data_IF_965375592517
#
_entry.id   IF_965375592517
#
_cell.length_a   1.000
_cell.length_b   1.000
_cell.length_c   1.000
_cell.angle_alpha   90.00
_cell.angle_beta   90.00
_cell.angle_gamma   90.00
#
_symmetry.space_group_name_H-M   'P 1'
#
loop_
_entity.id
_entity.type
_entity.pdbx_description
1 polymer ?
#
# COMPACT_ATOMS: atom_id res chain seq x y z
N UNK A 1 15.16 2.73 82.78
CA UNK A 1 14.81 2.96 82.03
C UNK A 1 15.31 1.52 80.77
N UNK A 2 14.56 0.48 79.76
CA UNK A 2 14.64 -0.37 79.90
C UNK A 2 14.09 0.04 78.17
N UNK A 3 15.08 0.14 77.24
CA UNK A 3 14.26 0.16 75.46
C UNK A 3 14.53 -1.46 74.97
N UNK A 4 12.81 -1.52 75.14
CA UNK A 4 12.13 -2.88 74.18
C UNK A 4 12.82 -2.93 72.73
N UNK A 5 13.67 -3.20 72.15
CA UNK A 5 13.61 -3.10 70.48
C UNK A 5 13.04 -4.63 70.14
N UNK A 6 11.63 -3.80 69.61
CA UNK A 6 11.01 -5.47 69.32
C UNK A 6 11.68 -4.99 67.23
N UNK A 7 12.48 -6.60 67.26
CA UNK A 7 12.94 -7.08 65.86
C UNK A 7 12.11 -7.75 65.20
N UNK A 8 11.33 -6.97 64.26
CA UNK A 8 10.57 -7.12 62.59
C UNK A 8 11.31 -8.46 62.04
N UNK A 9 10.90 -9.82 62.51
CA UNK A 9 11.14 -10.61 61.64
C UNK A 9 10.22 -10.37 60.19
N UNK A 10 10.55 -10.10 59.04
CA UNK A 10 10.14 -9.56 57.63
C UNK A 10 10.46 -11.57 57.07
N UNK A 11 9.52 -12.04 57.49
CA UNK A 11 9.27 -13.24 56.48
C UNK A 11 9.16 -12.97 55.42
N UNK A 12 10.49 -12.89 54.30
CA UNK A 12 10.69 -12.91 53.04
C UNK A 12 9.64 -14.43 52.72
N UNK A 13 8.55 -14.26 51.79
CA UNK A 13 7.65 -15.75 51.38
C UNK A 13 8.58 -15.67 49.89
N UNK A 14 9.51 -16.46 50.30
CA UNK A 14 9.66 -17.29 48.82
C UNK A 14 8.79 -18.23 48.27
N UNK A 15 7.95 -17.81 47.85
CA UNK A 15 6.93 -18.58 47.03
C UNK A 15 7.93 -18.79 45.83
N UNK A 16 8.12 -20.31 46.02
CA UNK A 16 8.53 -20.96 44.58
C UNK A 16 7.44 -20.70 43.32
N UNK A 17 7.80 -19.10 42.59
CA UNK A 17 7.02 -19.20 41.59
C UNK A 17 7.41 -19.91 40.77
N UNK A 18 6.51 -20.94 40.48
CA UNK A 18 6.25 -21.90 39.16
C UNK A 18 6.24 -21.13 37.98
N UNK A 19 6.65 -20.69 37.64
CA UNK A 19 6.96 -19.73 36.45
C UNK A 19 7.22 -20.60 35.36
N UNK A 20 7.05 -20.70 34.09
CA UNK A 20 7.85 -21.73 33.17
C UNK A 20 8.90 -20.50 32.91
N UNK A 21 10.42 -21.32 32.84
CA UNK A 21 11.69 -21.02 32.35
C UNK A 21 12.06 -21.40 30.83
N UNK A 22 11.93 -19.80 30.67
CA UNK A 22 12.57 -20.15 29.02
C UNK A 22 13.71 -21.31 28.95
N UNK A 23 13.65 -21.73 27.70
CA UNK A 23 14.65 -22.74 27.20
C UNK A 23 15.30 -22.14 26.06
N UNK A 24 14.53 -21.35 25.39
CA UNK A 24 15.21 -21.14 23.98
C UNK A 24 14.55 -19.63 23.42
N UNK A 25 14.51 -19.78 22.08
CA UNK A 25 14.32 -18.44 21.66
C UNK A 25 13.46 -18.83 20.72
N UNK A 26 12.15 -18.19 20.21
CA UNK A 26 11.56 -17.97 19.09
C UNK A 26 11.34 -17.01 18.30
N UNK A 27 11.37 -16.89 17.07
CA UNK A 27 10.93 -15.85 15.95
C UNK A 27 9.89 -15.33 15.81
N UNK A 28 9.20 -14.28 15.18
CA UNK A 28 7.75 -13.97 14.53
C UNK A 28 7.92 -12.88 14.02
N UNK A 29 7.17 -13.14 13.36
CA UNK A 29 6.30 -11.84 11.62
C UNK A 29 4.96 -12.17 11.69
N UNK A 30 4.51 -10.86 11.63
CA UNK A 30 3.27 -10.84 11.30
C UNK A 30 2.47 -10.29 9.73
N UNK A 31 1.59 -11.03 8.65
CA UNK A 31 1.11 -10.03 7.70
C UNK A 31 -0.08 -9.88 7.71
N UNK A 32 -0.44 -8.96 7.19
CA UNK A 32 -1.68 -8.00 6.86
C UNK A 32 -2.09 -8.47 5.42
N UNK A 33 -3.42 -9.01 5.35
CA UNK A 33 -4.02 -9.97 4.05
C UNK A 33 -4.95 -9.67 4.28
N UNK A 34 -5.78 -8.58 4.96
CA UNK A 34 -6.93 -8.24 5.11
C UNK A 34 -7.62 -6.99 4.26
N UNK A 35 -7.96 -7.41 2.83
CA UNK A 35 -8.31 -6.03 2.07
C UNK A 35 -8.24 -4.28 2.31
N UNK A 36 -9.61 -4.44 3.01
CA UNK A 36 -10.21 -3.43 3.40
C UNK A 36 -9.22 -2.71 4.77
N UNK A 37 -8.53 -3.50 5.06
CA UNK A 37 -7.88 -2.61 6.25
C UNK A 37 -7.11 -1.14 6.25
N UNK A 38 -7.01 -0.45 7.40
CA UNK A 38 -5.95 0.26 6.96
C UNK A 38 -4.69 -0.04 7.65
N UNK A 39 -3.58 0.81 7.93
CA UNK A 39 -2.37 0.32 8.59
C UNK A 39 -3.05 -0.84 10.08
N UNK A 40 -2.46 -2.18 10.11
CA UNK A 40 -2.87 -3.04 11.12
C UNK A 40 -1.75 -2.78 12.06
N UNK A 41 -2.03 -2.65 13.73
CA UNK A 41 -0.96 -2.74 14.59
C UNK A 41 -1.14 -4.49 14.75
N UNK A 42 0.05 -4.96 14.93
CA UNK A 42 0.41 -6.14 15.66
C UNK A 42 1.01 -5.68 16.98
N UNK A 43 0.18 -6.23 18.10
CA UNK A 43 0.91 -6.59 19.48
C UNK A 43 1.49 -8.09 19.90
N UNK A 44 2.41 -7.89 21.06
CA UNK A 44 2.31 -8.54 21.90
C UNK A 44 2.00 -9.01 23.57
N UNK A 45 1.11 -9.81 23.84
CA UNK A 45 0.69 -8.87 25.38
C UNK A 45 0.11 -7.55 24.85
N UNK A 46 0.91 -6.09 25.60
CA UNK A 46 0.82 -5.12 25.39
C UNK A 46 1.48 -4.54 25.03
N UNK A 47 2.88 -5.07 24.31
CA UNK A 47 4.14 -4.63 23.40
C UNK A 47 3.97 -4.51 21.38
N UNK A 48 3.91 -3.50 20.88
CA UNK A 48 3.88 -3.59 19.77
C UNK A 48 5.01 -4.05 19.08
N UNK A 49 4.67 -4.74 17.56
CA UNK A 49 5.40 -5.56 16.94
C UNK A 49 6.15 -4.70 15.52
N UNK A 50 4.81 -3.36 15.69
CA UNK A 50 5.08 -2.99 14.13
C UNK A 50 3.51 -2.51 13.94
N UNK A 51 3.11 -1.80 12.98
CA UNK A 51 2.04 -1.03 12.20
C UNK A 51 2.64 -1.62 10.85
N UNK A 52 1.60 -2.56 10.05
CA UNK A 52 1.62 -3.13 8.86
C UNK A 52 0.20 -2.49 7.91
N UNK A 53 0.77 -1.99 6.73
CA UNK A 53 -0.35 -1.99 5.78
C UNK A 53 -1.09 -3.26 5.22
N UNK A 54 -2.19 -3.27 4.22
CA UNK A 54 -2.44 -4.63 3.18
C UNK A 54 -0.94 -4.73 2.61
N UNK A 55 -0.67 -6.10 2.54
CA UNK A 55 0.35 -6.99 1.46
C UNK A 55 1.64 -6.80 2.02
N UNK A 56 1.80 -6.09 3.73
CA UNK A 56 2.64 -6.00 3.82
C UNK A 56 3.18 -6.83 5.50
N UNK A 57 4.41 -6.85 5.83
CA UNK A 57 4.84 -7.44 6.84
C UNK A 57 5.58 -6.84 7.80
N UNK A 58 5.77 -7.13 9.26
CA UNK A 58 6.30 -6.51 10.01
C UNK A 58 7.75 -7.18 10.04
N UNK A 59 8.88 -6.38 10.70
CA UNK A 59 9.71 -7.20 10.98
C UNK A 59 9.56 -8.28 12.06
N UNK A 60 10.76 -8.96 11.58
CA UNK A 60 10.97 -10.10 12.58
C UNK A 60 11.62 -9.51 14.24
N UNK A 61 10.62 -9.99 15.07
CA UNK A 61 10.90 -10.14 16.52
C UNK A 61 11.24 -11.47 16.99
N UNK A 62 12.04 -11.59 18.22
CA UNK A 62 12.49 -12.93 18.69
C UNK A 62 12.15 -12.69 19.93
N UNK A 63 11.51 -14.05 20.72
CA UNK A 63 10.76 -14.01 21.95
C UNK A 63 11.48 -15.40 22.49
N UNK A 64 11.34 -15.46 24.35
CA UNK A 64 11.09 -16.37 24.88
C UNK A 64 10.38 -17.37 24.08
N UNK A 65 10.71 -18.83 24.19
CA UNK A 65 9.68 -20.16 24.23
C UNK A 65 8.84 -20.47 25.54
N UNK A 66 8.08 -19.51 25.27
CA UNK A 66 7.10 -19.72 26.22
C UNK A 66 5.51 -18.59 25.48
N UNK A 67 4.39 -19.01 26.26
CA UNK A 67 3.06 -18.73 25.96
C UNK A 67 2.81 -17.13 25.75
N UNK A 68 2.53 -16.49 25.11
CA UNK A 68 2.25 -15.12 24.62
C UNK A 68 0.77 -14.78 23.68
N UNK A 69 -0.09 -13.98 24.09
CA UNK A 69 -1.43 -13.88 23.09
C UNK A 69 -0.76 -12.49 22.29
N UNK A 70 -1.38 -12.41 21.34
CA UNK A 70 -0.81 -11.41 19.58
C UNK A 70 -2.68 -10.88 19.53
N UNK A 71 -2.48 -9.59 19.61
CA UNK A 71 -3.73 -8.78 19.37
C UNK A 71 -2.95 -7.92 17.98
N UNK A 72 -4.61 -7.85 17.40
CA UNK A 72 -4.39 -7.06 15.81
C UNK A 72 -5.48 -6.15 16.02
N UNK A 73 -4.85 -4.68 16.17
CA UNK A 73 -5.74 -3.62 15.92
C UNK A 73 -5.56 -2.35 15.17
N UNK A 74 -6.78 -1.91 15.15
CA UNK A 74 -6.80 -0.88 13.36
C UNK A 74 -7.41 0.49 14.56
N UNK A 75 -7.19 1.35 13.77
CA UNK A 75 -7.83 2.82 14.26
C UNK A 75 -8.82 3.12 12.93
N UNK A 76 -10.32 3.52 13.88
CA UNK A 76 -10.98 4.24 13.39
C UNK A 76 -10.87 5.54 13.00
N UNK A 77 -10.77 6.27 11.57
CA UNK A 77 -10.71 7.48 11.52
C UNK A 77 -11.44 8.38 12.59
N UNK A 78 -10.89 9.17 13.26
CA UNK A 78 -11.68 10.41 14.53
C UNK A 78 -11.33 9.82 15.60
N UNK A 79 -11.22 8.40 15.83
CA UNK A 79 -10.96 7.61 17.59
C UNK A 79 -9.69 7.76 17.58
N UNK A 80 -9.47 8.05 19.03
CA UNK A 80 -8.23 8.26 19.98
C UNK A 80 -7.73 7.04 19.99
N UNK A 81 -8.48 6.28 20.50
CA UNK A 81 -8.15 4.84 20.54
C UNK A 81 -7.87 3.68 19.86
N UNK A 82 -7.29 2.83 19.72
CA UNK A 82 -6.97 1.49 18.77
C UNK A 82 -8.20 0.64 18.90
N UNK A 83 -8.99 0.46 18.01
CA UNK A 83 -10.42 -1.05 17.97
C UNK A 83 -9.09 -2.45 17.95
N UNK A 84 -9.29 -3.27 18.81
CA UNK A 84 -8.97 -4.85 19.18
C UNK A 84 -9.99 -5.61 18.38
N UNK A 85 -9.44 -6.22 16.67
CA UNK A 85 -10.25 -7.10 15.94
C UNK A 85 -10.00 -8.17 15.97
N UNK A 86 -8.99 -9.14 16.72
CA UNK A 86 -8.36 -10.45 16.58
C UNK A 86 -7.67 -10.46 18.10
N UNK A 87 -7.37 -11.41 18.18
CA UNK A 87 -6.07 -12.18 19.28
C UNK A 87 -6.17 -13.16 19.08
N UNK A 88 -4.68 -14.10 19.41
CA UNK A 88 -4.62 -15.21 18.89
C UNK A 88 -3.14 -15.57 20.23
N UNK A 89 -3.90 -16.65 21.38
CA UNK A 89 -2.83 -17.25 21.75
C UNK A 89 -1.64 -18.26 21.22
N UNK A 90 -0.29 -17.74 21.35
CA UNK A 90 0.75 -18.72 20.80
C UNK A 90 2.03 -19.44 21.90
N UNK A 91 1.46 -20.72 22.12
CA UNK A 91 2.90 -21.52 22.90
C UNK A 91 4.31 -21.41 22.01
N UNK A 92 5.07 -21.01 22.51
CA UNK A 92 5.90 -21.25 21.19
C UNK A 92 7.55 -21.97 22.30
N UNK A 93 7.71 -22.71 20.49
CA UNK A 93 8.88 -23.82 20.83
C UNK A 93 10.52 -23.19 20.17
N UNK A 94 11.18 -23.32 21.05
CA UNK A 94 12.54 -22.75 20.61
C UNK A 94 12.57 -23.25 19.40
N UNK A 95 13.75 -22.68 18.18
CA UNK A 95 14.37 -22.68 17.46
C UNK A 95 12.66 -22.64 16.14
N UNK A 96 11.63 -22.45 16.59
CA UNK A 96 10.98 -22.23 15.33
C UNK A 96 10.52 -20.84 14.92
N UNK A 97 10.46 -20.85 13.68
CA UNK A 97 9.63 -19.40 12.72
C UNK A 97 8.01 -19.44 12.87
N UNK A 98 7.49 -18.63 13.40
CA UNK A 98 6.32 -18.04 13.40
C UNK A 98 6.00 -17.09 12.45
N UNK A 99 4.87 -17.25 11.44
CA UNK A 99 4.27 -16.29 10.50
C UNK A 99 2.87 -15.98 10.75
N UNK A 100 2.25 -14.88 11.88
CA UNK A 100 0.68 -14.77 11.89
C UNK A 100 0.08 -14.67 10.41
N UNK A 101 -0.97 -14.94 9.82
CA UNK A 101 -1.46 -14.30 8.64
C UNK A 101 -2.57 -14.12 9.40
N UNK A 102 -3.20 -12.27 9.43
CA UNK A 102 -4.12 -11.94 9.06
C UNK A 102 -4.98 -11.66 8.20
N UNK A 103 -6.04 -12.38 8.34
CA UNK A 103 -7.07 -12.26 6.44
C UNK A 103 -8.37 -12.38 6.48
N UNK A 104 -8.85 -12.29 5.92
CA UNK A 104 -10.58 -12.49 6.08
C UNK A 104 -11.31 -10.55 6.14
N UNK A 105 -12.68 -10.99 6.13
CA UNK A 105 -13.30 -9.90 6.68
C UNK A 105 -12.72 -8.99 7.53
N UNK A 106 -12.32 -7.40 7.70
CA UNK A 106 -12.15 -6.63 8.76
C UNK A 106 -13.42 -7.20 10.15
N UNK A 107 -14.04 -7.14 9.90
CA UNK A 107 -15.00 -7.09 10.78
C UNK A 107 -15.29 -8.44 11.69
N UNK A 108 -14.44 -9.45 11.40
CA UNK A 108 -14.14 -10.62 11.87
C UNK A 108 -13.05 -11.67 10.76
N UNK A 109 -11.83 -11.03 11.35
CA UNK A 109 -10.41 -11.70 10.77
C UNK A 109 -10.68 -12.99 11.41
N UNK A 110 -9.58 -13.86 10.22
CA UNK A 110 -9.12 -15.23 10.69
C UNK A 110 -7.97 -14.95 11.15
N UNK A 111 -7.00 -15.09 11.79
CA UNK A 111 -5.52 -15.42 12.37
C UNK A 111 -5.05 -16.47 11.84
N UNK A 112 -4.24 -17.04 11.22
CA UNK A 112 -3.77 -18.22 10.65
C UNK A 112 -2.23 -17.93 11.00
N UNK A 113 -1.73 -19.29 11.78
CA UNK A 113 -0.03 -19.55 12.20
C UNK A 113 0.49 -20.56 11.29
N UNK A 114 1.21 -19.97 10.42
CA UNK A 114 2.36 -20.85 10.11
C UNK A 114 3.76 -21.04 10.62
N UNK A 115 3.54 -22.29 11.50
CA UNK A 115 4.87 -22.63 11.90
C UNK A 115 5.62 -23.62 11.11
N UNK A 116 7.50 -23.10 11.23
CA UNK A 116 8.33 -23.75 10.60
C UNK A 116 10.03 -23.85 11.43
N UNK A 117 10.82 -24.94 11.10
CA UNK A 117 11.83 -24.50 11.91
C UNK A 117 12.50 -24.03 11.09
N UNK A 118 13.35 -22.80 12.17
CA UNK A 118 14.40 -22.47 10.93
C UNK A 118 15.58 -23.00 10.72
N UNK A 119 16.01 -22.51 9.02
CA UNK A 119 16.68 -22.98 8.58
C UNK A 119 18.10 -22.32 8.27
N UNK A 120 19.08 -22.92 9.56
CA UNK A 120 20.36 -22.49 9.39
C UNK A 120 21.11 -22.98 7.88
N UNK A 121 21.44 -21.68 7.21
CA UNK A 121 22.42 -21.90 5.76
C UNK A 121 23.87 -22.43 6.01
N UNK A 122 24.60 -22.84 5.88
CA UNK A 122 26.18 -22.67 5.57
C UNK A 122 26.55 -21.94 4.65
N UNK A 123 27.67 -21.62 4.67
CA UNK A 123 28.62 -20.68 3.56
C UNK A 123 28.84 -20.87 2.63
N UNK A 124 28.52 -22.30 2.61
CA UNK A 124 28.60 -23.36 1.29
C UNK A 124 27.57 -23.63 0.49
N UNK A 125 26.32 -23.29 1.11
CA UNK A 125 24.98 -23.64 0.24
C UNK A 125 24.68 -22.86 -1.00
N UNK A 126 24.44 -23.72 -1.83
CA UNK A 126 24.16 -23.05 -3.27
C UNK A 126 22.97 -22.81 -3.58
N UNK A 127 21.84 -23.21 -2.15
CA UNK A 127 20.01 -23.02 -2.59
C UNK A 127 19.87 -22.32 -1.83
N UNK A 128 18.69 -21.71 -2.04
CA UNK A 128 17.89 -21.27 -0.96
C UNK A 128 16.38 -22.14 -0.94
N UNK A 129 15.76 -21.77 0.47
CA UNK A 129 14.62 -22.33 0.64
C UNK A 129 12.83 -21.51 0.33
N UNK A 130 11.95 -22.24 -0.73
CA UNK A 130 11.20 -21.54 -0.33
C UNK A 130 10.14 -22.70 -0.20
N UNK A 131 8.55 -21.84 0.60
CA UNK A 131 7.52 -22.38 0.55
C UNK A 131 6.74 -21.11 -0.11
N UNK A 132 5.30 -22.14 0.05
CA UNK A 132 4.27 -21.52 -1.20
C UNK A 132 3.35 -20.99 -0.39
N UNK A 133 2.29 -20.26 -0.28
CA UNK A 133 1.29 -19.81 0.75
C UNK A 133 -0.18 -19.52 -0.27
N UNK A 134 -1.07 -19.37 0.36
CA UNK A 134 -2.15 -19.22 -0.37
C UNK A 134 -2.79 -17.65 0.55
N UNK A 135 -2.74 -16.48 0.28
CA UNK A 135 -3.10 -15.43 0.66
C UNK A 135 -4.62 -14.97 0.20
N UNK A 136 -4.71 -14.92 -0.91
CA UNK A 136 -5.59 -14.53 -2.04
C UNK A 136 -7.48 -14.83 -1.14
N UNK A 137 -8.18 -13.87 -0.72
CA UNK A 137 -8.95 -14.92 -0.44
C UNK A 137 -9.97 -14.40 -1.37
N UNK A 138 -10.20 -13.90 -2.21
CA UNK A 138 -10.49 -13.93 -3.67
C UNK A 138 -11.15 -15.84 -4.02
N UNK A 139 -9.95 -16.26 -4.65
CA UNK A 139 -9.68 -17.38 -5.07
C UNK A 139 -9.89 -18.61 -3.53
N UNK A 140 -10.42 -19.22 -4.06
CA UNK A 140 -10.81 -20.68 -3.23
C UNK A 140 -9.41 -21.23 -3.33
N UNK A 141 -8.82 -21.77 -4.34
CA UNK A 141 -8.35 -22.76 -4.52
C UNK A 141 -7.14 -21.85 -5.65
N UNK A 142 -5.83 -22.58 -5.63
CA UNK A 142 -5.07 -22.08 -6.60
C UNK A 142 -3.53 -23.03 -6.77
N UNK A 143 -3.13 -23.25 -8.07
CA UNK A 143 -1.89 -23.85 -8.31
C UNK A 143 -0.95 -23.00 -8.46
N UNK A 144 -0.18 -23.50 -8.27
CA UNK A 144 1.08 -22.86 -8.44
C UNK A 144 2.47 -23.35 -8.86
N UNK A 145 3.00 -22.97 -9.90
CA UNK A 145 4.46 -22.82 -10.54
C UNK A 145 5.35 -22.34 -10.43
N UNK A 146 6.39 -22.32 -9.84
CA UNK A 146 7.76 -22.63 -9.53
C UNK A 146 8.77 -22.69 -11.03
N UNK A 147 9.43 -22.33 -11.80
CA UNK A 147 10.24 -22.92 -12.45
C UNK A 147 11.24 -21.92 -13.58
N UNK A 148 12.36 -22.12 -13.80
CA UNK A 148 13.12 -21.28 -14.93
C UNK A 148 12.27 -20.52 -16.07
N UNK A 149 12.80 -19.15 -16.18
CA UNK A 149 12.33 -18.58 -17.44
C UNK A 149 12.08 -19.44 -18.89
N UNK A 150 11.10 -19.51 -19.07
CA UNK A 150 10.10 -20.06 -20.86
C UNK A 150 10.02 -21.46 -20.36
N UNK A 151 9.49 -21.53 -19.36
CA UNK A 151 8.94 -23.14 -18.84
C UNK A 151 7.66 -22.76 -18.37
N UNK A 152 6.25 -23.00 -20.05
CA UNK A 152 4.93 -22.92 -19.13
C UNK A 152 4.23 -23.17 -17.96
N UNK A 153 3.12 -23.22 -17.53
CA UNK A 153 2.64 -23.97 -16.83
C UNK A 153 1.92 -25.22 -17.58
N UNK A 154 2.36 -26.33 -16.69
CA UNK A 154 1.66 -28.05 -17.31
C UNK A 154 0.95 -28.17 -15.97
N UNK A 155 -0.62 -28.97 -15.77
CA UNK A 155 -1.23 -29.62 -15.34
C UNK A 155 -0.12 -30.89 -14.92
N UNK A 156 -0.28 -31.38 -13.15
CA UNK A 156 0.17 -32.33 -12.80
C UNK A 156 1.82 -31.74 -12.36
N UNK A 157 2.22 -30.87 -13.12
CA UNK A 157 3.46 -30.08 -12.72
C UNK A 157 4.14 -28.67 -11.53
N UNK A 158 2.43 -28.54 -10.95
CA UNK A 158 2.58 -27.47 -10.33
C UNK A 158 3.41 -27.98 -8.65
N UNK A 159 4.00 -27.22 -8.26
CA UNK A 159 4.41 -27.65 -6.98
C UNK A 159 3.56 -27.34 -5.77
N UNK A 160 2.68 -27.08 -6.21
CA UNK A 160 1.76 -26.84 -4.85
C UNK A 160 0.12 -27.00 -5.46
N UNK A 161 -0.98 -27.34 -5.08
CA UNK A 161 -2.02 -27.02 -5.22
C UNK A 161 -2.67 -26.24 -3.78
N UNK A 162 -2.90 -25.32 -3.44
CA UNK A 162 -3.25 -24.43 -2.19
C UNK A 162 -4.66 -24.21 -2.36
N UNK A 163 -5.13 -24.58 -1.26
CA UNK A 163 -6.48 -23.81 -0.37
C UNK A 163 -5.87 -22.56 0.13
N UNK A 164 -6.82 -21.52 0.74
CA UNK A 164 -6.75 -20.07 1.53
C UNK A 164 -6.38 -20.59 2.45
N UNK A 165 -5.21 -19.87 3.05
CA UNK A 165 -4.36 -20.02 4.11
C UNK A 165 -3.41 -20.76 3.81
N UNK A 166 -3.48 -21.92 3.71
CA UNK A 166 -2.53 -22.75 3.54
C UNK A 166 -1.06 -22.69 2.97
N UNK A 167 -0.18 -23.05 3.58
CA UNK A 167 1.30 -22.95 2.89
C UNK A 167 1.39 -24.56 2.94
N UNK A 168 3.09 -24.42 1.88
CA UNK A 168 3.30 -25.70 2.01
C UNK A 168 4.60 -26.03 3.14
N UNK A 169 4.94 -27.26 3.14
CA UNK A 169 6.56 -27.49 3.44
C UNK A 169 7.74 -26.61 2.77
N UNK A 170 8.42 -26.68 3.23
CA UNK A 170 9.32 -26.24 2.46
C UNK A 170 10.35 -27.30 1.49
N UNK A 171 10.68 -26.51 0.77
CA UNK A 171 11.46 -26.76 -0.74
C UNK A 171 12.77 -26.22 -0.93
N UNK A 172 13.97 -26.89 -0.93
CA UNK A 172 15.00 -26.26 -1.58
C UNK A 172 15.66 -26.45 -3.36
N UNK A 173 15.81 -25.23 -3.60
CA UNK A 173 16.02 -24.81 -4.99
C UNK A 173 17.40 -23.86 -5.50
N UNK A 174 18.40 -24.61 -6.00
CA UNK A 174 19.02 -23.72 -6.42
C UNK A 174 19.22 -22.23 -7.00
N UNK A 175 20.08 -21.49 -6.50
CA UNK A 175 19.71 -20.09 -6.55
C UNK A 175 20.17 -19.86 -8.22
N UNK A 176 19.18 -18.90 -8.37
CA UNK A 176 19.27 -18.21 -10.21
C UNK A 176 18.19 -17.35 -10.06
N UNK A 177 17.54 -17.82 -11.81
CA UNK A 177 16.30 -17.00 -12.40
C UNK A 177 15.23 -17.72 -11.74
N UNK A 178 14.39 -17.29 -11.42
CA UNK A 178 12.89 -18.33 -11.64
C UNK A 178 11.31 -17.25 -12.01
N UNK A 179 10.44 -18.00 -12.50
CA UNK A 179 9.40 -17.29 -12.88
C UNK A 179 8.13 -18.30 -11.95
N UNK A 180 7.53 -17.08 -11.22
CA UNK A 180 6.06 -17.51 -10.45
C UNK A 180 5.20 -17.92 -11.41
N UNK A 181 4.39 -18.56 -11.53
CA UNK A 181 2.88 -18.31 -12.28
C UNK A 181 1.82 -18.88 -11.19
N UNK A 182 0.77 -18.11 -10.91
CA UNK A 182 -0.73 -18.38 -10.28
C UNK A 182 -1.75 -18.94 -11.55
N UNK A 183 -2.38 -19.88 -11.38
CA UNK A 183 -3.46 -20.51 -11.68
C UNK A 183 -4.56 -20.78 -11.53
N UNK A 184 -5.79 -20.47 -11.54
CA UNK A 184 -6.98 -21.21 -10.80
C UNK A 184 -6.86 -23.01 -11.31
N UNK A 185 -6.99 -23.30 -9.60
CA UNK A 185 -6.49 -25.21 -9.50
C UNK A 185 -7.29 -25.72 -10.18
N UNK A 186 -6.49 -26.61 -11.20
CA UNK A 186 -6.70 -27.99 -12.39
C UNK A 186 -6.95 -27.09 -13.44
N UNK A 187 -6.60 -25.23 -13.46
CA UNK A 187 -6.18 -25.01 -15.19
C UNK A 187 -5.27 -24.10 -15.19
N UNK A 188 -4.23 -24.87 -16.12
CA UNK A 188 -2.76 -24.02 -16.14
C UNK A 188 -2.96 -23.30 -17.39
N UNK A 189 -4.13 -23.20 -17.95
CA UNK A 189 -4.13 -21.92 -18.86
C UNK A 189 -5.17 -21.29 -18.27
N UNK A 190 -5.68 -20.97 -17.45
CA UNK A 190 -6.12 -19.51 -16.41
C UNK A 190 -5.39 -18.94 -15.42
N UNK A 191 -4.35 -18.33 -16.61
CA UNK A 191 -3.62 -17.51 -15.61
C UNK A 191 -3.97 -16.10 -15.19
N UNK A 192 -4.16 -16.18 -13.74
CA UNK A 192 -4.03 -15.54 -13.04
C UNK A 192 -2.76 -14.50 -12.54
N UNK A 193 -1.32 -14.71 -12.62
CA UNK A 193 -0.43 -14.31 -12.39
C UNK A 193 0.82 -14.44 -12.84
N UNK A 194 1.41 -14.26 -13.49
CA UNK A 194 3.03 -14.33 -14.08
C UNK A 194 4.12 -13.66 -13.82
N UNK A 195 4.78 -14.19 -13.31
CA UNK A 195 5.86 -12.74 -12.55
C UNK A 195 6.86 -12.32 -14.07
N UNK A 196 7.90 -11.72 -14.37
CA UNK A 196 8.79 -11.47 -14.89
C UNK A 196 10.22 -12.50 -14.49
N UNK A 197 10.54 -13.19 -14.95
CA UNK A 197 11.92 -13.89 -14.09
C UNK A 197 12.89 -12.99 -12.99
N UNK A 198 12.95 -13.51 -12.10
CA UNK A 198 13.42 -13.10 -10.70
C UNK A 198 14.47 -13.71 -10.37
N UNK A 199 15.62 -12.93 -9.78
CA UNK A 199 16.98 -13.16 -9.08
C UNK A 199 16.35 -13.53 -8.02
N UNK A 200 17.02 -15.24 -7.09
CA UNK A 200 16.86 -15.72 -5.71
C UNK A 200 17.94 -16.12 -5.57
N UNK A 201 18.50 -15.09 -4.77
CA UNK A 201 20.14 -15.65 -3.74
C UNK A 201 19.93 -16.95 -3.11
N UNK A 202 20.99 -17.87 -3.36
CA UNK A 202 21.37 -18.34 -2.08
C UNK A 202 21.54 -18.41 -1.39
N UNK A 203 21.12 -18.91 0.17
CA UNK A 203 20.90 -18.88 1.30
C UNK A 203 19.28 -17.99 1.59
N UNK A 204 18.87 -17.69 0.76
CA UNK A 204 17.31 -16.55 1.41
C UNK A 204 16.31 -18.28 1.83
N UNK A 205 15.73 -17.64 2.46
CA UNK A 205 14.63 -18.31 3.40
C UNK A 205 13.22 -17.48 2.64
N UNK A 206 12.08 -18.11 1.81
CA UNK A 206 11.25 -17.15 0.64
C UNK A 206 9.85 -17.77 1.20
N UNK A 207 9.14 -16.80 1.49
CA UNK A 207 7.68 -17.50 1.70
C UNK A 207 7.03 -16.82 -0.01
N UNK A 208 6.89 -17.50 -0.84
CA UNK A 208 5.85 -16.68 -2.00
C UNK A 208 4.34 -16.52 -1.90
N UNK A 209 3.85 -15.76 -1.73
CA UNK A 209 2.65 -15.61 -1.53
C UNK A 209 1.36 -14.78 -2.21
N UNK A 210 0.38 -15.09 -3.30
CA UNK A 210 -0.31 -14.42 -3.58
C UNK A 210 -1.37 -13.56 -2.75
N UNK A 211 -1.58 -12.12 -3.12
CA UNK A 211 -2.58 -11.27 -2.65
C UNK A 211 -3.65 -10.86 -3.40
N UNK A 212 -4.85 -10.61 -2.92
CA UNK A 212 -5.34 -9.92 -4.08
C UNK A 212 -5.20 -8.48 -4.20
N UNK A 213 -5.60 -8.25 -5.65
CA UNK A 213 -4.89 -6.85 -6.37
C UNK A 213 -6.13 -6.35 -5.58
N UNK A 214 -5.86 -4.86 -5.19
CA UNK A 214 -6.18 -3.81 -4.79
C UNK A 214 -6.71 -2.58 -5.83
N UNK A 215 -7.28 -1.75 -5.78
CA UNK A 215 -7.15 -0.50 -6.39
C UNK A 215 -6.39 0.32 -7.31
N UNK A 216 -4.96 0.54 -6.88
CA UNK A 216 -4.02 0.56 -7.10
C UNK A 216 -3.10 -0.59 -7.87
N UNK A 217 -3.63 -1.36 -8.15
CA UNK A 217 -3.07 -2.45 -8.95
C UNK A 217 -3.95 -2.29 -10.05
N UNK A 218 -3.67 -3.02 -11.56
CA UNK A 218 -4.06 -3.24 -12.50
C UNK A 218 -4.44 -5.10 -12.92
N UNK A 219 -3.53 -5.67 -11.69
CA UNK A 219 -4.13 -7.14 -11.53
C UNK A 219 -4.64 -7.11 -10.57
N UNK A 220 -5.53 -8.98 -10.83
CA UNK A 220 -6.46 -9.02 -9.94
C UNK A 220 -5.59 -10.07 -8.74
N UNK A 221 -4.15 -10.60 -9.15
CA UNK A 221 -3.40 -10.89 -7.73
C UNK A 221 -1.97 -10.28 -7.99
N UNK A 222 -1.66 -10.44 -7.14
CA UNK A 222 -0.17 -9.88 -6.77
C UNK A 222 0.55 -10.54 -6.02
N UNK A 223 2.30 -11.17 -6.74
CA UNK A 223 2.68 -12.27 -5.72
C UNK A 223 3.98 -11.06 -4.85
N UNK A 224 4.09 -11.43 -3.61
CA UNK A 224 4.82 -11.26 -2.74
C UNK A 224 6.37 -12.08 -2.44
N UNK A 225 7.38 -11.50 -1.98
CA UNK A 225 8.17 -12.67 -1.02
C UNK A 225 8.56 -12.14 -0.10
N UNK A 226 7.89 -12.92 1.13
CA UNK A 226 8.73 -12.39 2.00
C UNK A 226 9.38 -13.27 2.82
N UNK A 227 10.43 -12.67 3.05
CA UNK A 227 12.06 -13.12 3.63
C UNK A 227 11.41 -13.62 5.27
N UNK A 228 12.17 -14.25 5.50
CA UNK A 228 12.29 -15.09 6.87
C UNK A 228 13.06 -13.86 8.23
N UNK A 229 13.70 -13.12 7.26
CA UNK A 229 14.50 -12.09 8.25
C UNK A 229 13.75 -10.60 8.21
N UNK A 230 12.01 -10.53 7.63
CA UNK A 230 10.86 -9.89 7.56
C UNK A 230 11.51 -8.94 6.76
N UNK A 231 9.91 -7.98 6.30
CA UNK A 231 10.49 -7.62 4.78
C UNK A 231 9.65 -8.53 3.96
N UNK A 232 10.07 -7.67 2.51
CA UNK A 232 9.24 -8.62 1.70
C UNK A 232 9.81 -8.02 -0.04
N UNK A 233 9.57 -8.65 -0.97
CA UNK A 233 9.95 -8.20 -2.37
C UNK A 233 8.22 -8.53 -3.28
N UNK A 234 7.98 -7.41 -4.43
CA UNK A 234 7.01 -7.88 -5.32
C UNK A 234 7.80 -8.52 -6.24
N UNK A 235 7.30 -9.52 -7.23
CA UNK A 235 7.62 -10.13 -8.47
C UNK A 235 6.88 -9.03 -9.22
N UNK A 236 7.45 -8.72 -10.27
CA UNK A 236 7.50 -7.78 -11.08
C UNK A 236 5.98 -8.35 -12.24
N UNK A 237 4.48 -8.23 -12.28
CA UNK A 237 4.19 -8.75 -13.75
C UNK A 237 3.90 -8.31 -14.64
N UNK A 238 4.39 -9.06 -15.61
CA UNK A 238 4.79 -8.16 -17.21
C UNK A 238 3.01 -8.47 -18.08
N UNK A 239 2.05 -9.50 -17.54
CA UNK A 239 0.70 -9.76 -18.08
C UNK A 239 -0.05 -8.58 -17.90
N UNK A 240 0.01 -7.46 -16.77
CA UNK A 240 -0.75 -6.40 -16.64
C UNK A 240 0.02 -5.44 -16.50
N UNK A 241 -0.20 -5.03 -17.79
CA UNK A 241 0.44 -3.51 -17.71
C UNK A 241 0.17 -2.46 -17.39
N UNK A 242 1.19 -1.36 -16.80
CA UNK A 242 0.55 -0.20 -16.21
C UNK A 242 -0.68 0.62 -16.80
N UNK A 243 -1.33 1.40 -15.95
CA UNK A 243 -2.39 2.35 -16.59
C UNK A 243 -2.09 3.55 -16.37
N UNK A 244 -2.05 4.56 -17.15
CA UNK A 244 -2.54 6.54 -17.36
C UNK A 244 -3.47 6.93 -17.75
N UNK A 245 -3.99 7.81 -16.51
CA UNK A 245 -4.55 8.97 -17.10
C UNK A 245 -3.58 10.13 -17.19
N UNK A 246 -4.56 11.12 -17.75
CA UNK A 246 -3.96 12.67 -18.06
C UNK A 246 -4.75 13.47 -16.98
N UNK A 247 -3.65 14.14 -16.23
CA UNK A 247 -4.89 15.46 -16.21
C UNK A 247 -4.24 16.68 -16.57
N UNK A 248 -5.32 17.70 -17.20
CA UNK A 248 -5.04 19.28 -17.62
C UNK A 248 -4.79 19.93 -16.56
N UNK A 249 -4.29 20.34 -16.25
CA UNK A 249 -4.11 21.27 -14.31
C UNK A 249 -3.26 23.06 -14.81
N UNK A 250 -2.88 22.99 -15.81
CA UNK A 250 -2.08 24.20 -16.42
C UNK A 250 -3.42 25.32 -17.09
N UNK A 251 -3.99 26.16 -16.14
CA UNK A 251 -5.20 27.23 -16.25
C UNK A 251 -4.54 28.11 -17.85
N UNK A 252 -3.50 28.17 -17.94
CA UNK A 252 -3.29 29.18 -19.46
C UNK A 252 -2.47 28.43 -19.97
N UNK A 253 -2.54 26.98 -20.09
CA UNK A 253 -1.58 26.64 -21.29
C UNK A 253 -2.73 26.17 -22.66
N UNK A 254 -3.58 26.43 -22.03
CA UNK A 254 -4.59 26.33 -23.42
C UNK A 254 -5.10 24.71 -23.83
N UNK A 255 -5.95 24.59 -24.68
CA UNK A 255 -6.57 23.35 -25.14
C UNK A 255 -5.10 22.83 -25.53
N UNK A 256 -4.35 21.55 -25.51
CA UNK A 256 -3.47 20.61 -25.87
C UNK A 256 -3.71 19.35 -26.40
N UNK A 257 -3.14 18.99 -27.86
CA UNK A 257 -2.35 17.82 -28.05
C UNK A 257 -1.10 16.97 -27.19
N UNK A 258 -1.96 15.53 -26.76
CA UNK A 258 0.14 14.94 -26.50
C UNK A 258 0.62 14.04 -27.38
N UNK A 259 1.15 13.59 -27.58
CA UNK A 259 2.11 12.90 -28.21
C UNK A 259 3.17 12.20 -27.88
N UNK A 260 3.43 10.76 -28.01
CA UNK A 260 4.64 9.91 -26.97
C UNK A 260 5.52 9.79 -28.23
N UNK A 261 5.55 10.69 -29.10
CA UNK A 261 7.17 10.86 -29.97
C UNK A 261 7.72 12.11 -30.29
N UNK A 262 8.75 12.21 -30.66
CA UNK A 262 9.27 13.42 -30.55
C UNK A 262 8.99 13.75 -32.36
N UNK A 263 8.74 13.00 -33.34
CA UNK A 263 8.28 13.30 -34.44
C UNK A 263 6.94 14.11 -34.54
N UNK A 264 6.32 13.82 -33.61
CA UNK A 264 4.98 14.68 -33.04
C UNK A 264 3.77 13.49 -34.08
N UNK A 265 4.35 12.30 -34.51
CA UNK A 265 2.86 11.83 -35.16
C UNK A 265 2.63 10.28 -34.39
N UNK A 266 2.96 10.24 -33.82
CA UNK A 266 2.14 9.69 -32.72
C UNK A 266 1.16 10.08 -31.75
N UNK A 267 -0.39 10.58 -31.88
CA UNK A 267 -0.90 11.67 -30.77
C UNK A 267 -1.92 10.76 -29.63
N UNK A 268 -1.58 10.68 -28.45
CA UNK A 268 -2.34 9.95 -27.92
C UNK A 268 -3.75 10.55 -26.75
N UNK A 269 -3.26 12.01 -27.54
CA UNK A 269 -4.82 12.95 -26.99
C UNK A 269 -4.85 13.62 -27.66
N UNK A 270 -6.54 14.18 -27.91
CA UNK A 270 -6.79 15.02 -29.15
C UNK A 270 -7.59 16.19 -28.01
N UNK A 271 -7.23 17.47 -28.49
CA UNK A 271 -7.81 18.44 -27.53
C UNK A 271 -7.99 18.60 -26.08
N UNK A 272 -6.96 17.74 -25.38
CA UNK A 272 -6.84 18.19 -24.03
C UNK A 272 -7.09 19.15 -23.43
N UNK A 273 -8.55 19.75 -22.88
CA UNK A 273 -8.49 20.13 -22.28
C UNK A 273 -8.11 21.00 -20.48
N UNK A 274 -8.32 22.25 -20.23
CA UNK A 274 -8.36 22.94 -18.53
C UNK A 274 -9.38 21.83 -17.88
N UNK A 275 -8.97 20.94 -16.81
CA UNK A 275 -9.38 20.30 -15.59
C UNK A 275 -9.87 18.92 -16.26
N UNK A 276 -10.08 18.81 -17.92
CA UNK A 276 -10.20 17.36 -17.88
C UNK A 276 -9.28 16.02 -17.74
N UNK A 277 -9.86 15.17 -17.12
CA UNK A 277 -9.08 13.74 -16.66
C UNK A 277 -9.76 12.98 -18.11
N UNK A 278 -8.83 11.84 -18.54
CA UNK A 278 -8.62 11.41 -19.25
C UNK A 278 -9.46 9.79 -18.27
N UNK A 279 -9.72 9.02 -19.35
CA UNK A 279 -10.04 7.67 -19.07
C UNK A 279 -8.35 6.88 -18.79
N UNK A 280 -8.62 6.17 -17.98
CA UNK A 280 -7.18 5.03 -17.83
C UNK A 280 -7.10 4.34 -18.79
N UNK A 281 -6.22 4.11 -19.50
CA UNK A 281 -5.43 3.52 -20.41
C UNK A 281 -4.14 2.86 -20.87
N UNK A 282 -4.75 1.38 -21.03
CA UNK A 282 -2.98 0.85 -20.62
C UNK A 282 -2.19 0.95 -21.53
N UNK A 283 -1.27 0.87 -20.96
CA UNK A 283 0.40 1.49 -21.40
C UNK A 283 1.49 0.04 -21.01
N UNK A 284 2.81 0.06 -22.17
CA UNK A 284 3.65 -1.19 -21.93
C UNK A 284 4.54 0.03 -21.29
N UNK A 285 5.45 -1.52 -20.46
CA UNK A 285 6.43 -0.51 -19.66
C UNK A 285 7.76 -0.20 -20.52
N UNK A 286 7.74 0.69 -20.35
CA UNK A 286 9.29 1.49 -20.69
C UNK A 286 9.61 2.92 -20.38
N UNK A 287 10.54 3.61 -20.92
CA UNK A 287 10.52 5.39 -20.58
C UNK A 287 9.80 6.03 -22.04
N UNK A 288 9.00 6.59 -21.38
CA UNK A 288 8.40 7.20 -21.88
C UNK A 288 8.61 8.78 -22.17
N UNK A 289 8.62 9.48 -23.32
CA UNK A 289 8.55 10.95 -23.38
C UNK A 289 6.94 11.46 -23.61
N UNK A 290 6.79 12.75 -23.34
CA UNK A 290 5.16 13.17 -23.44
C UNK A 290 5.71 14.84 -24.53
N UNK A 291 5.36 14.57 -25.19
CA UNK A 291 5.08 16.26 -25.65
C UNK A 291 3.52 17.01 -25.97
N UNK A 292 3.72 17.76 -25.27
CA UNK A 292 2.34 18.68 -25.62
C UNK A 292 2.45 19.84 -26.30
N UNK A 293 1.88 20.23 -27.48
CA UNK A 293 1.20 21.15 -28.28
C UNK A 293 0.14 21.86 -28.39
N UNK A 294 -0.09 22.95 -28.81
CA UNK A 294 -1.50 23.42 -28.90
C UNK A 294 -2.02 22.68 -30.11
N UNK A 295 -3.42 22.71 -30.05
CA UNK A 295 -4.41 21.40 -30.29
C UNK A 295 -4.74 21.82 -31.72
N UNK A 296 -4.09 21.22 -32.53
CA UNK A 296 -4.34 21.12 -34.09
C UNK A 296 -2.33 21.93 -34.55
N UNK A 297 -1.91 22.16 -33.63
CA UNK A 297 -0.42 22.65 -34.09
C UNK A 297 0.97 22.20 -33.87
N UNK A 298 1.55 21.57 -34.91
CA UNK A 298 2.32 20.88 -34.25
C UNK A 298 3.73 21.29 -34.88
N UNK A 299 3.96 22.83 -34.75
CA UNK A 299 5.21 23.60 -35.02
C UNK A 299 5.61 24.08 -33.97
N UNK A 300 4.97 23.93 -32.44
CA UNK A 300 5.41 24.23 -31.18
C UNK A 300 5.49 23.21 -30.42
N UNK A 301 6.35 22.58 -29.88
CA UNK A 301 6.17 21.72 -28.04
C UNK A 301 5.85 23.01 -27.04
N UNK A 302 5.10 22.89 -26.43
CA UNK A 302 5.17 23.79 -24.94
C UNK A 302 5.57 22.93 -24.02
N UNK A 303 5.30 22.06 -23.85
CA UNK A 303 5.66 21.18 -22.73
C UNK A 303 6.66 19.61 -23.22
N UNK A 304 7.61 19.24 -22.69
CA UNK A 304 8.04 17.76 -22.61
C UNK A 304 7.91 17.46 -21.10
N UNK A 305 8.08 16.04 -20.95
CA UNK A 305 8.03 15.22 -19.97
C UNK A 305 8.30 13.74 -20.17
N UNK A 306 8.78 13.16 -19.21
CA UNK A 306 9.32 11.66 -19.24
C UNK A 306 8.92 11.42 -17.96
N UNK A 307 8.44 9.98 -18.69
CA UNK A 307 7.40 9.18 -17.73
C UNK A 307 7.77 7.48 -18.11
N UNK A 308 8.40 6.80 -16.63
CA UNK A 308 8.39 5.44 -16.72
C UNK A 308 7.87 4.90 -15.96
N UNK A 309 6.63 4.05 -16.31
CA UNK A 309 5.71 3.71 -15.49
C UNK A 309 6.45 1.96 -14.77
N UNK A 310 6.20 1.91 -13.36
CA UNK A 310 6.10 -0.01 -13.55
C UNK A 310 4.70 -0.87 -13.75
N UNK A 311 4.96 -1.92 -14.08
CA UNK A 311 4.30 -2.71 -14.20
C UNK A 311 3.11 -2.85 -12.82
N UNK A 312 2.02 -3.05 -13.61
CA UNK A 312 0.70 -3.87 -12.61
C UNK A 312 0.15 -2.20 -11.88
N UNK A 313 1.01 -0.83 -12.07
CA UNK A 313 -0.10 0.61 -11.47
C UNK A 313 -0.30 0.95 -11.80
N UNK A 314 -1.42 1.77 -11.65
CA UNK A 314 -2.03 2.98 -12.29
C UNK A 314 -1.49 4.33 -11.69
N UNK A 315 -1.12 5.19 -12.81
CA UNK A 315 -0.71 6.59 -12.53
C UNK A 315 -1.44 7.54 -13.40
N UNK A 316 -1.22 8.66 -12.55
CA UNK A 316 -1.91 9.72 -13.36
C UNK A 316 -0.46 11.17 -13.67
N UNK A 317 -0.56 11.13 -14.82
CA UNK A 317 0.38 12.23 -15.27
C UNK A 317 -0.49 13.98 -15.29
N UNK A 318 -0.11 14.96 -14.58
CA UNK A 318 -0.06 16.15 -14.45
C UNK A 318 0.32 17.21 -14.81
N UNK A 319 -0.23 17.45 -15.96
CA UNK A 319 0.19 19.06 -16.52
C UNK A 319 -0.45 19.81 -15.30
N UNK A 320 1.06 21.08 -15.35
CA UNK A 320 0.49 21.84 -14.32
C UNK A 320 1.58 23.16 -14.66
N UNK A 321 1.45 24.51 -13.78
CA UNK A 321 2.48 25.30 -14.16
C UNK A 321 1.54 26.68 -15.05
N UNK A 322 2.21 27.72 -14.97
CA UNK A 322 1.52 29.22 -15.80
C UNK A 322 2.84 29.95 -16.47
N UNK A 323 2.00 31.20 -16.99
CA UNK A 323 2.84 31.77 -17.54
C UNK A 323 4.15 31.63 -18.75
N UNK A 324 3.83 30.25 -19.09
CA UNK A 324 4.98 29.66 -20.08
C UNK A 324 6.09 28.77 -19.35
N UNK A 325 5.57 28.57 -17.72
CA UNK A 325 6.50 27.65 -17.01
C UNK A 325 5.57 26.57 -16.55
N UNK A 326 5.52 25.65 -17.85
CA UNK A 326 4.96 24.53 -17.45
C UNK A 326 5.93 23.38 -17.51
N UNK A 327 5.23 22.19 -16.33
CA UNK A 327 6.17 21.05 -16.05
C UNK A 327 4.66 19.92 -15.71
N UNK A 328 5.27 18.53 -15.35
CA UNK A 328 4.65 17.87 -15.46
C UNK A 328 4.98 16.90 -13.56
N UNK A 329 3.80 16.53 -12.84
CA UNK A 329 3.93 15.60 -12.06
C UNK A 329 3.34 14.19 -12.14
N UNK A 330 4.01 13.36 -11.69
CA UNK A 330 3.97 11.83 -11.88
C UNK A 330 3.68 11.32 -10.94
N UNK A 331 2.05 10.88 -10.82
CA UNK A 331 1.60 9.95 -9.20
C UNK A 331 0.81 8.72 -9.51
N UNK A 332 1.51 7.94 -8.49
CA UNK A 332 0.75 6.38 -8.40
C UNK A 332 -0.56 6.83 -7.65
N UNK A 333 -1.66 6.28 -8.31
CA UNK A 333 -2.72 6.42 -7.54
C UNK A 333 -3.08 5.78 -6.18
N UNK A 334 -3.66 6.40 -5.67
CA UNK A 334 -4.01 5.45 -4.16
C UNK A 334 -5.48 5.69 -3.78
N UNK A 335 -6.09 4.75 -4.46
CA UNK A 335 -7.13 4.33 -4.51
C UNK A 335 -8.10 3.24 -3.85
N UNK A 336 -7.02 2.30 -3.41
CA UNK A 336 -7.85 1.10 -2.50
C UNK A 336 -8.28 1.89 -1.31
N UNK A 337 -9.75 1.09 -1.34
CA UNK A 337 -10.93 1.73 -0.01
C UNK A 337 -10.38 1.32 1.30
N UNK A 338 -10.53 1.97 2.34
CA UNK A 338 -10.25 1.53 3.73
C UNK A 338 -11.65 1.40 4.72
N UNK A 339 -12.24 0.36 5.19
CA UNK A 339 -13.14 0.30 5.85
C UNK A 339 -13.24 1.08 7.26
N UNK A 340 -12.29 1.49 7.77
CA UNK A 340 -12.27 2.30 8.74
C UNK A 340 -12.47 3.87 8.69
N UNK A 341 -12.22 4.06 7.54
CA UNK A 341 -12.11 5.40 7.04
C UNK A 341 -12.54 6.18 5.63
N UNK A 342 -12.56 7.32 5.67
CA UNK A 342 -12.39 7.96 4.31
C UNK A 342 -11.26 8.47 3.94
N UNK A 343 -10.36 7.49 2.71
CA UNK A 343 -9.20 7.94 2.64
C UNK A 343 -9.23 9.56 1.51
N UNK A 344 -8.85 10.70 1.96
CA UNK A 344 -8.70 11.54 0.57
C UNK A 344 -7.44 12.19 0.39
N UNK A 345 -7.14 12.24 -1.00
CA UNK A 345 -5.99 11.89 -2.05
C UNK A 345 -5.98 13.88 -2.47
N UNK A 346 -4.97 14.21 -1.76
CA UNK A 346 -5.25 16.08 -2.39
C UNK A 346 -3.86 16.12 -2.99
N UNK A 347 -4.20 16.76 -4.47
CA UNK A 347 -3.09 17.08 -5.41
C UNK A 347 -3.41 18.63 -5.71
N UNK A 348 -2.28 20.00 -5.07
CA UNK A 348 -2.56 21.04 -5.44
C UNK A 348 -1.62 21.45 -7.01
N UNK A 349 -2.23 22.05 -8.01
CA UNK A 349 -1.45 22.56 -8.98
C UNK A 349 -1.20 24.12 -9.03
N UNK A 350 -1.86 24.47 -7.89
CA UNK A 350 -1.23 26.04 -7.82
C UNK A 350 -0.02 26.36 -8.23
N UNK A 351 0.35 27.32 -9.51
CA UNK A 351 1.54 28.01 -9.35
C UNK A 351 1.95 29.51 -8.54
N UNK A 352 0.50 30.19 -8.10
CA UNK A 352 0.46 31.14 -6.99
C UNK A 352 0.61 31.00 -5.84
N UNK A 353 0.08 29.85 -5.17
CA UNK A 353 0.66 29.23 -3.80
C UNK A 353 1.39 27.73 -3.76
N UNK A 354 2.78 27.61 -2.86
CA UNK A 354 3.83 26.92 -2.53
C UNK A 354 3.17 25.69 -1.66
N UNK A 355 2.42 26.43 -0.73
CA UNK A 355 1.78 25.44 0.77
C UNK A 355 0.03 26.38 0.83
N UNK A 356 -0.18 25.24 1.23
CA UNK A 356 -1.49 25.52 1.25
C UNK A 356 -1.51 24.77 2.91
N UNK A 357 -3.06 25.07 3.45
CA UNK A 357 -3.42 24.64 4.50
C UNK A 357 -5.25 23.94 4.07
N UNK A 358 -5.61 23.40 4.23
CA UNK A 358 -7.12 21.95 3.67
C UNK A 358 -7.59 22.85 5.05
N UNK A 359 -8.60 22.90 5.57
CA UNK A 359 -9.57 22.72 6.67
C UNK A 359 -10.62 21.99 6.19
N UNK A 360 -11.27 20.58 6.94
CA UNK A 360 -12.58 20.24 7.07
C UNK A 360 -13.22 20.60 7.69
N UNK A 361 -14.57 20.78 7.80
CA UNK A 361 -15.25 20.96 8.68
C UNK A 361 -16.94 20.57 8.65
N UNK A 362 -17.44 20.55 9.94
CA UNK A 362 -18.82 19.87 9.39
C UNK A 362 -19.74 21.07 8.65
N UNK A 363 -20.57 20.18 7.79
CA UNK A 363 -21.42 21.10 6.93
C UNK A 363 -22.15 22.29 7.47
N UNK A 364 -22.19 23.34 7.00
CA UNK A 364 -22.48 24.74 7.86
C UNK A 364 -21.74 25.14 8.51
N UNK A 365 -20.79 24.57 8.24
CA UNK A 365 -19.32 25.39 9.76
C UNK A 365 -18.81 26.27 8.66
N UNK A 366 -17.89 27.46 9.41
CA UNK A 366 -16.36 28.13 9.12
C UNK A 366 -15.29 27.65 9.71
N UNK A 367 -14.77 28.13 9.21
CA UNK A 367 -12.93 27.40 9.86
C UNK A 367 -12.68 28.65 11.57
N UNK A 368 -13.55 29.43 11.83
CA UNK A 368 -13.47 29.80 12.59
C UNK A 368 -13.35 29.51 14.04
N UNK A 369 -11.85 29.28 14.81
CA UNK A 369 -11.37 28.18 15.90
C UNK A 369 -11.22 27.03 15.41
N UNK A 370 -11.02 26.49 14.21
CA UNK A 370 -10.72 25.42 13.70
C UNK A 370 -8.76 25.33 13.88
N UNK A 371 -8.87 24.35 13.96
CA UNK A 371 -6.86 23.94 13.07
C UNK A 371 -7.07 23.26 11.76
N UNK A 372 -6.09 23.95 10.47
CA UNK A 372 -6.42 23.00 9.22
C UNK A 372 -6.14 21.49 9.62
N UNK A 373 -6.90 20.63 8.96
CA UNK A 373 -7.44 19.58 8.84
C UNK A 373 -5.43 18.67 8.39
N UNK A 374 -5.39 19.09 7.29
CA UNK A 374 -3.89 19.16 7.20
C UNK A 374 -3.66 20.34 6.29
N UNK A 375 -1.94 20.62 7.15
CA UNK A 375 -1.53 21.86 6.80
C UNK A 375 -0.26 21.56 6.09
N UNK A 376 0.33 22.48 5.19
CA UNK A 376 1.51 22.66 4.30
C UNK A 376 1.45 21.61 3.63
N UNK A 377 0.26 21.58 2.33
CA UNK A 377 0.30 21.03 1.24
C UNK A 377 0.92 21.54 0.26
N UNK A 378 1.79 20.82 -0.09
CA UNK A 378 3.11 21.50 -0.81
C UNK A 378 1.98 20.95 -2.44
N UNK A 379 2.25 22.54 -2.87
CA UNK A 379 1.78 22.54 -4.55
C UNK A 379 2.53 21.80 -5.61
N UNK A 380 2.38 21.26 -6.68
CA UNK A 380 2.95 20.84 -7.83
C UNK A 380 3.94 19.48 -7.41
N UNK A 381 3.52 18.75 -6.31
CA UNK A 381 4.08 17.28 -5.63
C UNK A 381 3.17 16.24 -4.97
N UNK A 382 3.65 15.41 -5.33
CA UNK A 382 2.85 14.22 -4.22
C UNK A 382 2.43 13.98 -3.07
N UNK A 383 1.65 14.55 -2.42
CA UNK A 383 1.03 14.80 -1.22
C UNK A 383 0.49 13.12 -0.61
N UNK A 384 1.09 12.78 0.46
CA UNK A 384 0.18 11.33 1.22
C UNK A 384 -1.08 11.84 1.47
N UNK A 385 -1.93 10.44 1.19
CA UNK A 385 -3.51 10.74 1.59
C UNK A 385 -3.71 11.18 3.12
N UNK A 386 -4.76 11.27 3.64
CA UNK A 386 -4.92 11.46 5.11
C UNK A 386 -6.36 11.19 5.38
N UNK A 387 -6.43 10.42 6.26
CA UNK A 387 -8.00 9.60 6.87
C UNK A 387 -9.04 10.57 7.35
N UNK A 388 -9.78 10.78 6.58
CA UNK A 388 -11.34 11.31 7.12
C UNK A 388 -12.39 10.27 7.67
N UNK A 389 -13.30 11.33 9.07
CA UNK A 389 -14.46 10.22 9.25
C UNK A 389 -15.53 10.23 7.89
N UNK A 390 -16.67 9.45 8.16
CA UNK A 390 -17.76 9.99 7.58
C UNK A 390 -18.78 10.46 7.93
N UNK A 391 -19.30 11.64 7.23
CA UNK A 391 -20.03 12.49 7.73
C UNK A 391 -20.07 13.45 6.54
N UNK A 392 -21.01 14.55 6.86
CA UNK A 392 -20.97 15.77 5.54
C UNK A 392 -20.18 16.99 6.06
N UNK A 393 -19.33 17.68 5.15
CA UNK A 393 -18.20 18.25 5.56
C UNK A 393 -18.35 19.11 4.30
N UNK A 394 -17.51 20.68 5.03
CA UNK A 394 -17.43 21.66 4.14
C UNK A 394 -15.97 22.27 4.21
N UNK A 395 -15.17 21.70 2.95
CA UNK A 395 -13.89 22.11 2.97
C UNK A 395 -13.24 23.13 2.41
N UNK A 396 -12.34 24.44 3.00
CA UNK A 396 -11.62 25.34 2.64
C UNK A 396 -10.76 24.99 2.50
N UNK A 397 -9.91 26.44 1.70
CA UNK A 397 -8.38 26.33 1.52
C UNK A 397 -8.25 27.74 2.02
N UNK A 398 -6.78 27.84 3.09
CA UNK A 398 -6.16 29.03 3.12
C UNK A 398 -4.85 28.85 2.47
N UNK A 399 -4.05 29.98 2.45
CA UNK A 399 -2.38 29.82 2.49
C UNK A 399 -1.74 29.25 3.00
N UNK A 400 -1.13 28.84 3.24
CA UNK A 400 -0.24 27.89 4.85
C UNK A 400 -0.11 29.37 5.97
N UNK A 401 -0.42 28.80 6.86
CA UNK A 401 -0.54 29.80 8.21
C UNK A 401 -1.29 31.21 7.98
N UNK A 402 -1.94 31.23 6.90
CA UNK A 402 -2.81 32.28 6.69
C UNK A 402 -4.38 31.99 7.23
N UNK A 403 -5.66 32.66 7.34
CA UNK A 403 -7.14 32.41 7.72
C UNK A 403 -8.05 32.94 6.54
N UNK A 404 -7.58 33.65 5.70
CA UNK A 404 -7.95 33.95 4.85
C UNK A 404 -8.60 32.71 3.61
N UNK A 405 -9.94 32.62 3.28
CA UNK A 405 -10.19 31.39 2.52
C UNK A 405 -10.19 32.27 1.48
N UNK A 406 -9.80 31.19 0.45
CA UNK A 406 -8.94 31.25 -1.00
C UNK A 406 -9.82 30.31 -1.92
N UNK A 407 -10.22 29.29 -1.27
CA UNK A 407 -11.07 28.85 -2.33
C UNK A 407 -12.35 28.05 -0.92
N UNK A 408 -13.14 27.67 -1.41
CA UNK A 408 -14.62 26.77 -0.78
C UNK A 408 -15.86 27.93 -0.33
N UNK A 409 -16.40 26.74 0.03
CA UNK A 409 -16.63 25.96 0.85
C UNK A 409 -17.07 24.92 -0.38
N UNK A 410 -16.77 23.61 -0.73
CA UNK A 410 -17.10 22.91 -1.47
C UNK A 410 -17.55 21.42 -0.38
N UNK A 411 -19.06 21.50 -0.80
CA UNK A 411 -19.65 20.48 0.11
C UNK A 411 -19.36 19.01 -0.21
N UNK A 412 -18.83 17.79 0.92
CA UNK A 412 -18.97 16.64 0.86
C UNK A 412 -19.39 15.63 1.99
N UNK A 413 -20.43 14.61 1.08
CA UNK A 413 -21.44 13.68 1.77
C UNK A 413 -20.57 12.57 1.63
N UNK A 414 -19.95 11.97 2.79
CA UNK A 414 -19.25 10.77 2.84
C UNK A 414 -19.35 10.10 3.65
N UNK A 415 -19.20 8.89 3.15
CA UNK A 415 -19.53 6.96 4.25
C UNK A 415 -17.95 6.53 4.12
N UNK A 416 -17.80 5.54 5.36
CA UNK A 416 -16.72 4.88 5.46
C UNK A 416 -16.05 3.36 3.93
N UNK A 417 -14.97 3.99 3.72
CA UNK A 417 -14.60 3.28 2.53
C UNK A 417 -14.88 4.03 1.23
N UNK A 418 -14.99 5.21 1.38
CA UNK A 418 -14.86 6.43 0.42
C UNK A 418 -13.04 6.62 0.06
N UNK A 419 -13.17 7.00 -1.26
CA UNK A 419 -12.18 7.98 -1.86
C UNK A 419 -12.30 8.48 -2.26
N UNK A 420 -11.59 9.79 -2.01
CA UNK A 420 -11.60 11.19 -2.18
C UNK A 420 -10.73 11.25 -3.24
N UNK A 421 -10.53 12.18 -4.60
CA UNK A 421 -9.76 12.82 -4.96
C UNK A 421 -9.82 14.05 -5.43
N UNK A 422 -9.48 15.04 -4.56
CA UNK A 422 -9.20 16.04 -4.48
C UNK A 422 -8.35 16.93 -5.33
N UNK A 423 -8.70 17.89 -6.30
CA UNK A 423 -7.54 18.51 -6.99
C UNK A 423 -7.57 20.33 -7.11
N UNK A 424 -6.99 20.48 -6.40
CA UNK A 424 -7.14 21.83 -6.43
C UNK A 424 -6.15 22.73 -8.04
N UNK A 425 -6.87 23.75 -8.69
CA UNK A 425 -6.60 24.74 -9.42
C UNK A 425 -6.36 26.08 -9.55
N UNK A 426 -4.90 26.76 -10.54
CA UNK A 426 -5.70 28.19 -10.44
C UNK A 426 -6.50 28.45 -10.96
N UNK A 427 -6.91 29.77 -10.55
CA UNK A 427 -7.90 30.47 -11.59
C UNK A 427 -7.39 31.38 -12.46
N UNK A 428 -8.10 32.58 -12.95
CA UNK A 428 -7.60 33.45 -13.82
C UNK A 428 -7.49 34.45 -12.96
N UNK A 429 -7.77 34.35 -11.94
CA UNK A 429 -7.60 35.53 -10.71
C UNK A 429 -5.96 34.80 -9.81
N UNK A 430 -5.23 35.92 -9.39
CA UNK A 430 -3.78 35.34 -8.54
C UNK A 430 -4.46 34.86 -7.47
N UNK A 431 -5.12 35.38 -6.54
CA UNK A 431 -5.47 35.20 -5.21
C UNK A 431 -6.79 34.26 -4.88
N UNK A 432 -7.11 33.62 -5.87
CA UNK A 432 -8.54 32.58 -5.88
C UNK A 432 -8.00 31.12 -6.67
N UNK A 433 -8.32 30.19 -6.14
CA UNK A 433 -8.22 28.76 -5.89
C UNK A 433 -9.51 28.08 -6.27
N UNK A 434 -9.88 27.30 -7.24
CA UNK A 434 -10.88 26.30 -7.44
C UNK A 434 -10.75 24.30 -6.71
N UNK A 435 -11.57 24.34 -5.77
CA UNK A 435 -11.46 22.44 -5.56
C UNK A 435 -12.46 22.02 -7.02
N UNK A 436 -11.68 20.76 -6.99
CA UNK A 436 -12.70 19.91 -7.75
C UNK A 436 -12.58 18.56 -7.41
N UNK A 437 -13.91 17.67 -7.30
CA UNK A 437 -13.31 16.20 -7.01
C UNK A 437 -13.34 15.28 -7.91
N UNK A 438 -12.48 15.02 -8.27
CA UNK A 438 -11.87 13.97 -9.44
C UNK A 438 -13.36 12.79 -9.17
N UNK A 439 -13.73 12.17 -10.63
CA UNK A 439 -14.15 11.09 -10.15
C UNK A 439 -12.83 9.57 -9.65
N UNK A 440 -13.09 8.92 -9.48
CA UNK A 440 -12.83 7.97 -8.77
C UNK A 440 -13.66 6.67 -9.38
N UNK A 441 -12.87 5.60 -10.13
CA UNK A 441 -13.72 4.50 -10.73
C UNK A 441 -14.19 3.49 -9.83
#
# INVERSE_FOLDING_TARGET
>A
MLALFAGLLLGACGGDSNLPVATGKASITAVNAIYGSPAMNFLIEERSLGSVTYKGTTEVATYDDLGYTFNFEVAYAGDREFTRIASQYIDFVADQQYTLLASGPLTSPTITVWETTRRDFADTDTVFQARFAHTSYTYAEIDVYFAVDGVAPVLGEQVATLTFGQITAPVDFEGGEYVVTITTAGDAADILYQSAPSNILARTDLIVSPFDGDANDTAPVVVRGLNSLGGGATFANPLYPPTVEFLHAAWDLGISDVYDDEALTSQILDDHAFKQLTPETPIETGDYQFYYTPAGDTAAVTLETAFAPANAIRFRVIAHGSGGEYATTNIGLNRRSIETAVKLNVFSASSNFDFLDLYVVNADETIDGFLPFRSGIISREPNASTDLQAGSFDLYLTQFFERDVIAGPLRVDVELGDVLDLAIFDTDTTDTLEMVLLPVP
#
